data_IF_894058555623
#
_entry.id   IF_894058555623
#
_cell.length_a   1.000
_cell.length_b   1.000
_cell.length_c   1.000
_cell.angle_alpha   90.00
_cell.angle_beta   90.00
_cell.angle_gamma   90.00
#
_symmetry.space_group_name_H-M   'P 1'
#
loop_
_entity.id
_entity.type
_entity.pdbx_description
1 polymer ?
#
# COMPACT_ATOMS: atom_id res chain seq x y z
N UNK A 1 -15.89 9.87 -2.49
CA UNK A 1 -14.78 8.64 -2.15
C UNK A 1 -13.73 8.63 -3.23
N UNK A 2 -12.67 8.24 -2.85
CA UNK A 2 -11.35 8.01 -3.65
C UNK A 2 -11.08 7.04 -3.47
N UNK A 3 -11.15 5.75 -4.29
CA UNK A 3 -10.71 4.35 -3.90
C UNK A 3 -8.93 4.38 -4.97
N UNK A 4 -8.45 3.48 -4.33
CA UNK A 4 -7.09 3.35 -4.81
C UNK A 4 -6.37 2.04 -4.55
N UNK A 5 -6.03 1.29 -5.86
CA UNK A 5 -4.69 -0.10 -5.16
C UNK A 5 -3.07 0.55 -5.08
N UNK A 6 -2.48 0.33 -4.12
CA UNK A 6 -1.19 0.29 -3.78
C UNK A 6 -0.89 -0.99 -4.09
N UNK A 7 0.39 -0.80 -5.01
CA UNK A 7 0.95 -2.46 -5.58
C UNK A 7 2.89 -2.12 -5.16
N UNK A 8 2.98 -3.24 -4.32
CA UNK A 8 4.63 -2.63 -3.56
C UNK A 8 4.90 -4.57 -3.75
N UNK A 9 6.49 -3.53 -4.06
CA UNK A 9 7.52 -4.30 -4.05
C UNK A 9 7.65 -4.69 -2.62
N UNK A 10 8.46 -5.88 -1.78
CA UNK A 10 8.96 -5.34 -0.67
C UNK A 10 10.15 -6.28 -0.65
N UNK A 11 11.16 -6.55 0.70
CA UNK A 11 11.85 -7.26 0.81
C UNK A 11 11.66 -8.95 1.34
N UNK A 12 11.82 -9.65 0.88
CA UNK A 12 11.31 -10.73 1.50
C UNK A 12 10.77 -11.50 2.77
N UNK A 13 12.08 -10.66 3.72
CA UNK A 13 12.15 -11.19 4.69
C UNK A 13 11.52 -10.03 5.43
N UNK A 14 10.98 -9.05 5.06
CA UNK A 14 10.06 -8.01 6.03
C UNK A 14 8.60 -8.07 4.92
N UNK A 15 8.49 -8.73 4.32
CA UNK A 15 6.99 -8.88 3.42
C UNK A 15 5.78 -8.77 4.64
N UNK A 16 6.18 -9.92 5.89
CA UNK A 16 5.06 -9.96 6.54
C UNK A 16 4.71 -9.15 7.69
N UNK A 17 5.64 -8.65 7.97
CA UNK A 17 5.41 -7.14 8.93
C UNK A 17 5.26 -6.21 8.00
N UNK A 18 5.30 -5.83 7.42
CA UNK A 18 4.59 -4.75 5.98
C UNK A 18 3.06 -4.95 5.83
N UNK A 19 3.06 -6.07 5.65
CA UNK A 19 1.74 -6.55 5.66
C UNK A 19 0.91 -5.98 6.39
N UNK A 20 1.13 -6.39 7.74
CA UNK A 20 0.76 -6.34 9.44
C UNK A 20 0.78 -4.28 9.75
N UNK A 21 1.74 -3.43 9.07
CA UNK A 21 1.60 -2.48 9.07
C UNK A 21 0.84 -1.72 8.36
N UNK A 22 0.75 -1.87 7.11
CA UNK A 22 -0.31 -1.71 6.01
C UNK A 22 -1.32 -1.93 6.52
N UNK A 23 -2.14 -2.93 7.38
CA UNK A 23 -3.17 -2.85 7.79
C UNK A 23 -3.90 -1.91 8.76
N UNK A 24 -2.45 -1.43 9.34
CA UNK A 24 -2.89 -0.66 10.33
C UNK A 24 -3.80 1.31 10.35
N UNK A 25 -3.07 1.09 8.64
CA UNK A 25 -3.06 2.46 8.30
C UNK A 25 -4.27 2.93 8.28
N UNK A 26 -4.92 4.29 8.61
CA UNK A 26 -6.17 4.93 8.12
C UNK A 26 -6.68 5.05 6.85
N UNK A 27 -7.64 4.39 6.54
CA UNK A 27 -7.94 4.24 4.95
C UNK A 27 -7.40 3.00 4.44
N UNK A 28 -6.99 2.39 4.89
CA UNK A 28 -6.47 1.03 4.32
C UNK A 28 -7.80 0.11 4.07
N UNK A 29 -8.42 -0.46 3.27
CA UNK A 29 -9.65 -1.37 3.86
C UNK A 29 -9.10 -2.40 3.52
N UNK A 30 -7.83 -3.01 2.84
CA UNK A 30 -7.68 -4.61 2.99
C UNK A 30 -6.46 -4.33 2.41
N UNK A 31 -5.25 -5.65 2.91
CA UNK A 31 -4.15 -5.51 1.88
C UNK A 31 -3.48 -7.36 2.17
N UNK A 32 -3.08 -7.50 1.32
CA UNK A 32 -2.56 -9.19 0.93
C UNK A 32 -1.58 -9.10 0.21
N UNK A 33 -0.78 -10.47 0.19
CA UNK A 33 0.30 -10.80 -0.43
C UNK A 33 -0.52 -11.41 -2.36
N UNK A 34 0.62 -11.05 -3.02
CA UNK A 34 0.24 -11.18 -4.35
C UNK A 34 1.21 -11.94 -5.15
N UNK A 35 1.14 -12.85 -5.95
CA UNK A 35 2.41 -13.37 -6.85
C UNK A 35 2.55 -12.40 -7.93
N UNK A 36 3.74 -12.24 -8.48
CA UNK A 36 3.98 -11.91 -9.88
C UNK A 36 5.22 -10.65 -10.17
N UNK A 37 4.82 -9.66 -10.15
CA UNK A 37 5.28 -8.22 -10.25
C UNK A 37 5.64 -7.85 -8.90
N UNK A 38 4.69 -7.94 -8.17
CA UNK A 38 4.34 -6.72 -7.05
C UNK A 38 4.20 -8.27 -5.86
N UNK A 39 4.25 -8.28 -4.80
CA UNK A 39 4.39 -8.76 -3.34
C UNK A 39 3.07 -8.44 -2.77
N UNK A 40 2.88 -6.88 -2.42
CA UNK A 40 1.65 -6.84 -1.59
C UNK A 40 0.92 -5.88 -2.66
N UNK A 41 -0.78 -6.00 -2.54
CA UNK A 41 -1.49 -5.33 -2.60
C UNK A 41 -2.16 -4.90 -1.42
N UNK A 42 -2.44 -3.56 -1.38
CA UNK A 42 -3.29 -2.39 -0.63
C UNK A 42 -4.57 -1.84 -1.09
N UNK A 43 -5.65 -2.13 -0.47
CA UNK A 43 -6.43 -1.64 -1.53
C UNK A 43 -6.92 0.00 -0.20
N UNK A 44 -7.02 1.01 -0.53
CA UNK A 44 -7.41 2.32 0.03
C UNK A 44 -8.15 3.01 -0.05
N UNK A 45 -9.14 3.38 0.48
CA UNK A 45 -10.31 4.43 0.34
C UNK A 45 -9.84 5.76 0.90
N UNK A 46 -9.89 6.64 0.61
CA UNK A 46 -9.71 7.99 0.97
C UNK A 46 -10.50 8.68 0.68
N UNK A 47 -10.51 10.46 0.84
CA UNK A 47 -11.81 11.24 0.70
C UNK A 47 -11.08 12.07 -0.61
N UNK A 48 -9.58 12.35 -0.60
CA UNK A 48 -9.59 13.07 -2.04
C UNK A 48 -7.80 12.62 -2.47
N UNK A 49 -7.16 13.03 -3.09
CA UNK A 49 -5.59 13.21 -3.95
C UNK A 49 -4.95 13.52 -2.70
N UNK A 50 -5.10 13.96 -1.67
CA UNK A 50 -3.57 14.77 -0.63
C UNK A 50 -4.04 13.69 0.49
N UNK A 51 -4.96 13.10 0.79
CA UNK A 51 -5.27 12.03 1.69
C UNK A 51 -4.45 10.69 0.98
N UNK A 52 -4.74 10.27 0.02
CA UNK A 52 -3.91 9.68 -0.85
C UNK A 52 -2.48 9.63 -1.11
N UNK A 53 -2.02 10.81 -0.85
CA UNK A 53 -0.58 10.90 -1.15
C UNK A 53 -0.19 10.77 0.55
N UNK A 54 -0.61 11.15 1.26
CA UNK A 54 -0.54 11.33 2.63
C UNK A 54 -0.23 9.34 3.14
N UNK A 55 -1.13 9.15 2.62
CA UNK A 55 -0.86 6.93 2.91
C UNK A 55 0.31 6.68 2.13
N UNK A 56 0.31 6.93 1.16
CA UNK A 56 1.26 6.62 0.45
C UNK A 56 2.74 7.11 0.72
N UNK A 57 2.68 8.10 1.40
CA UNK A 57 4.22 8.32 1.82
C UNK A 57 4.17 7.59 2.67
N UNK A 58 3.70 7.43 3.74
CA UNK A 58 3.70 6.66 4.78
C UNK A 58 4.16 4.83 4.56
N UNK A 59 3.34 4.18 3.78
CA UNK A 59 3.54 3.16 3.02
C UNK A 59 4.97 3.33 2.27
N UNK A 60 5.84 3.95 1.48
CA UNK A 60 7.20 4.77 1.02
C UNK A 60 7.72 4.86 1.88
N UNK A 61 7.79 5.18 3.39
CA UNK A 61 8.37 5.50 4.33
C UNK A 61 8.91 4.28 5.39
N UNK A 62 8.26 3.14 4.93
CA UNK A 62 8.35 1.78 5.57
C UNK A 62 9.66 0.92 5.39
N UNK A 63 10.57 0.38 6.16
CA UNK A 63 11.72 -0.37 5.72
C UNK A 63 11.54 -1.28 4.93
N UNK A 64 12.20 -1.65 4.16
CA UNK A 64 11.45 -3.25 3.69
C UNK A 64 10.88 -2.99 2.27
N UNK A 65 9.99 -1.88 1.87
CA UNK A 65 9.46 -1.40 0.79
C UNK A 65 10.78 -0.76 -0.09
N UNK A 66 10.82 -1.14 -1.53
CA UNK A 66 11.68 -1.19 -2.25
C UNK A 66 11.10 -0.20 -3.29
N UNK A 67 9.69 -0.75 -3.85
CA UNK A 67 9.14 0.31 -5.00
C UNK A 67 7.48 0.39 -4.75
N UNK A 68 6.78 1.02 -5.18
CA UNK A 68 5.24 0.98 -4.84
C UNK A 68 4.66 1.82 -5.97
N UNK A 69 3.93 1.39 -6.81
CA UNK A 69 2.99 2.19 -7.74
C UNK A 69 1.70 2.14 -7.29
N UNK A 70 1.06 3.13 -7.49
CA UNK A 70 -0.52 3.75 -6.86
C UNK A 70 -1.63 3.67 -8.02
N UNK A 71 -1.81 3.25 -8.41
CA UNK A 71 -3.43 3.08 -9.67
C UNK A 71 -4.81 3.58 -8.75
N UNK A 72 -4.83 5.03 -8.77
CA UNK A 72 -6.19 5.71 -8.54
C UNK A 72 -7.68 5.36 -9.35
N UNK A 73 -8.33 5.38 -8.94
CA UNK A 73 -9.87 5.19 -9.45
C UNK A 73 -10.12 5.91 -10.62
N UNK A 74 -10.09 5.98 -11.88
CA UNK A 74 -10.44 6.80 -12.51
C UNK A 74 -11.85 7.55 -12.69
#
# INVERSE_FOLDING_TARGET
>A
MLVACVLLKVVPTKADLILEKVKKISGVKKAYFTYGRFDVVVFVEVRDYKELREVTTVINGMEGVRSSETLPEA
#
